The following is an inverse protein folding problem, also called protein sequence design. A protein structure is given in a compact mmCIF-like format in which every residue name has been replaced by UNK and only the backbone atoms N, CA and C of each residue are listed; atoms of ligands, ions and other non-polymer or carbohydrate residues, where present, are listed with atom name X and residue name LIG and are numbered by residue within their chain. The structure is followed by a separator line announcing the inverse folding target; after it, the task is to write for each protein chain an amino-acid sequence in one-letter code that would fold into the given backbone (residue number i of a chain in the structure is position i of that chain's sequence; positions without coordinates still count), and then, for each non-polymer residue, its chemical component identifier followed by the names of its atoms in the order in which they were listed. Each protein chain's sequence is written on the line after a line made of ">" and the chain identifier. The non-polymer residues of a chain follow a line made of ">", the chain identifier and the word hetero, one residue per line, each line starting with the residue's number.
data_IF_779113215337
#
_entry.id   IF_779113215337
#
_cell.length_a   1.000
_cell.length_b   1.000
_cell.length_c   1.000
_cell.angle_alpha   90.00
_cell.angle_beta   90.00
_cell.angle_gamma   90.00
#
_symmetry.space_group_name_H-M   'P 1'
#
loop_
_entity.id
_entity.type
_entity.pdbx_description
1 polymer ?
#
# COMPACT_ATOMS: atom_id res chain seq x y z
N UNK A 1 -7.21 9.70 23.52
CA UNK A 1 -6.14 9.14 23.61
C UNK A 1 -6.52 7.13 23.38
N UNK A 2 -6.45 6.54 22.05
CA UNK A 2 -6.83 5.89 21.66
C UNK A 2 -6.16 5.14 22.23
N UNK A 3 -6.23 4.32 23.47
CA UNK A 3 -5.86 2.84 23.87
C UNK A 3 -5.07 2.10 22.96
N UNK A 4 -3.43 1.80 22.95
CA UNK A 4 -2.82 1.21 22.34
C UNK A 4 -2.66 -0.63 22.86
N UNK A 5 -3.72 -1.12 22.28
CA UNK A 5 -4.16 -2.69 22.85
C UNK A 5 -2.39 -3.41 22.55
N UNK A 6 -1.57 -3.64 23.73
CA UNK A 6 -0.37 -4.08 23.63
C UNK A 6 -0.78 -5.41 23.41
N UNK A 7 -0.39 -5.91 22.40
CA UNK A 7 -0.17 -7.37 21.69
C UNK A 7 0.97 -8.41 22.34
N UNK A 8 0.37 -9.48 22.94
CA UNK A 8 1.38 -10.26 23.51
C UNK A 8 2.75 -10.31 22.60
N UNK A 9 4.16 -10.11 23.36
CA UNK A 9 4.92 -10.53 22.38
C UNK A 9 5.48 -11.67 21.67
N UNK A 10 4.75 -12.81 22.07
CA UNK A 10 4.27 -14.14 21.64
C UNK A 10 3.84 -14.35 20.14
N UNK A 11 2.41 -13.55 20.76
CA UNK A 11 1.85 -13.23 19.58
C UNK A 11 2.40 -12.79 18.08
N UNK A 12 2.93 -11.63 18.11
CA UNK A 12 3.56 -11.08 17.04
C UNK A 12 4.90 -11.65 16.70
N UNK A 13 5.69 -12.19 17.46
CA UNK A 13 6.89 -13.36 16.87
C UNK A 13 5.74 -14.65 15.88
N UNK A 14 4.74 -15.37 16.83
CA UNK A 14 4.01 -15.94 15.77
C UNK A 14 3.55 -15.51 14.55
N UNK A 15 3.10 -14.55 14.72
CA UNK A 15 2.35 -13.86 12.95
C UNK A 15 4.08 -14.04 12.10
N UNK A 16 4.91 -13.22 12.87
CA UNK A 16 6.04 -12.66 11.96
C UNK A 16 6.59 -14.34 11.44
N UNK A 17 6.78 -15.21 12.51
CA UNK A 17 7.39 -16.71 11.92
C UNK A 17 6.17 -17.62 11.03
N UNK A 18 5.10 -16.83 11.06
CA UNK A 18 3.98 -17.64 10.34
C UNK A 18 3.66 -17.29 8.79
N UNK A 19 4.55 -15.55 8.61
CA UNK A 19 4.36 -15.05 7.56
C UNK A 19 5.64 -15.13 6.40
N UNK A 20 6.91 -15.83 7.16
CA UNK A 20 8.30 -15.81 6.43
C UNK A 20 8.40 -17.07 4.98
N UNK A 21 7.46 -17.98 5.21
CA UNK A 21 7.39 -19.08 4.21
C UNK A 21 7.29 -18.04 2.79
N UNK A 22 5.92 -17.18 3.12
CA UNK A 22 5.83 -16.54 1.97
C UNK A 22 6.66 -15.17 1.32
N UNK A 23 7.16 -14.65 2.60
CA UNK A 23 8.18 -13.44 2.25
C UNK A 23 9.26 -14.34 1.41
N UNK A 24 9.88 -15.50 1.55
CA UNK A 24 10.93 -16.47 1.15
C UNK A 24 10.27 -16.61 -0.27
N UNK A 25 9.45 -16.80 -0.69
CA UNK A 25 8.31 -17.31 -1.75
C UNK A 25 9.11 -16.25 -2.65
N UNK A 26 8.68 -15.45 -2.36
CA UNK A 26 8.80 -14.03 -3.33
C UNK A 26 9.83 -13.20 -3.48
N UNK A 27 10.88 -13.23 -2.24
CA UNK A 27 11.76 -12.19 -2.42
C UNK A 27 13.03 -12.57 -3.39
N UNK A 28 13.58 -11.54 -4.08
CA UNK A 28 13.56 -11.18 -5.55
C UNK A 28 12.75 -11.18 -6.78
N UNK A 29 11.34 -11.30 -6.48
CA UNK A 29 10.24 -11.26 -7.31
C UNK A 29 9.97 -9.63 -7.55
N UNK A 30 9.64 -9.36 -9.11
CA UNK A 30 8.86 -8.34 -9.27
C UNK A 30 7.64 -8.62 -8.50
N UNK A 31 6.44 -7.49 -8.21
CA UNK A 31 5.25 -7.61 -7.93
C UNK A 31 4.28 -6.08 -8.72
N UNK A 32 3.93 -6.48 -9.33
CA UNK A 32 2.85 -5.41 -9.62
C UNK A 32 1.74 -5.06 -9.33
N UNK A 33 1.06 -3.86 -8.51
CA UNK A 33 0.82 -3.69 -7.65
C UNK A 33 -0.38 -2.28 -8.53
N UNK A 34 -1.56 -2.78 -8.36
CA UNK A 34 -2.53 -1.43 -8.94
C UNK A 34 -3.02 -0.62 -8.19
N UNK A 35 -2.28 0.87 -7.96
CA UNK A 35 -3.12 1.39 -7.25
C UNK A 35 -4.20 2.51 -7.96
N UNK A 36 -5.32 2.61 -7.00
CA UNK A 36 -6.39 3.14 -7.64
C UNK A 36 -7.52 3.19 -6.93
N UNK A 37 -8.55 3.82 -6.82
CA UNK A 37 -9.88 4.08 -5.71
C UNK A 37 -9.56 5.06 -4.65
N UNK A 38 -10.08 4.45 -3.34
CA UNK A 38 -10.49 5.25 -2.38
C UNK A 38 -8.97 5.10 -1.66
N UNK A 39 -8.22 4.38 -2.00
CA UNK A 39 -6.48 4.05 -1.41
C UNK A 39 -5.60 5.14 -2.04
N UNK A 40 -6.56 5.94 -2.94
CA UNK A 40 -5.54 7.38 -3.58
C UNK A 40 -6.45 8.74 -3.22
N UNK A 41 -7.33 9.33 -1.93
CA UNK A 41 -7.95 9.66 -1.78
C UNK A 41 -8.10 10.09 -0.61
N UNK A 42 -8.26 8.79 0.55
CA UNK A 42 -8.02 8.73 1.91
C UNK A 42 -7.01 8.79 2.44
N UNK A 43 -6.75 9.63 3.03
CA UNK A 43 -5.24 10.06 3.81
C UNK A 43 -4.74 8.47 4.41
N UNK A 44 -5.20 7.99 4.89
CA UNK A 44 -5.03 6.90 6.25
C UNK A 44 -4.66 5.94 5.63
N UNK A 45 -5.28 5.59 3.79
CA UNK A 45 -5.13 4.26 3.32
C UNK A 45 -4.00 4.60 2.21
N UNK A 46 -4.07 6.05 2.02
CA UNK A 46 -2.75 6.86 1.15
C UNK A 46 -1.30 5.98 1.57
N UNK A 47 -0.92 6.59 3.16
CA UNK A 47 -0.17 6.29 3.71
C UNK A 47 0.01 5.16 4.35
N UNK A 48 -0.97 4.17 4.23
CA UNK A 48 -0.58 2.80 4.60
C UNK A 48 -0.38 1.53 3.75
N UNK A 49 -0.62 2.49 2.03
CA UNK A 49 -0.24 1.92 1.11
C UNK A 49 1.32 2.25 0.84
N UNK A 50 1.43 2.94 0.99
CA UNK A 50 3.15 3.66 1.25
C UNK A 50 3.78 2.95 1.86
N UNK A 51 3.94 2.81 3.47
CA UNK A 51 4.32 2.18 4.38
C UNK A 51 4.82 0.56 3.91
N UNK A 52 2.91 -0.10 3.50
CA UNK A 52 3.65 -1.38 2.85
C UNK A 52 4.42 -1.42 1.15
N UNK A 53 4.02 -0.83 0.61
CA UNK A 53 5.39 -0.64 -0.88
C UNK A 53 6.52 -0.07 0.10
N UNK A 54 6.99 0.22 1.13
CA UNK A 54 8.36 0.30 1.69
C UNK A 54 8.53 -1.42 1.91
N UNK A 55 7.76 -1.57 3.16
CA UNK A 55 7.83 -2.94 3.49
C UNK A 55 7.95 -4.14 2.40
N UNK A 56 7.39 -4.10 1.41
CA UNK A 56 7.65 -4.74 0.47
C UNK A 56 9.10 -5.08 0.17
N UNK A 57 9.75 -3.64 -0.28
CA UNK A 57 10.92 -3.22 -0.55
C UNK A 57 11.98 -3.71 0.27
N UNK A 58 11.44 -3.20 1.70
CA UNK A 58 12.60 -4.10 2.78
C UNK A 58 12.73 -5.66 2.90
N UNK A 59 11.39 -6.38 2.59
CA UNK A 59 11.87 -7.67 2.85
C UNK A 59 12.26 -8.95 1.31
N UNK A 60 12.58 -7.60 0.86
CA UNK A 60 12.98 -8.12 -0.74
C UNK A 60 12.57 -8.32 -1.83
N UNK A 61 11.28 -7.84 -2.11
CA UNK A 61 10.31 -7.67 -3.38
C UNK A 61 10.65 -6.26 -3.80
N UNK A 62 10.73 -6.37 -5.01
CA UNK A 62 10.52 -5.23 -6.18
C UNK A 62 9.15 -4.82 -6.64
N UNK A 63 8.74 -3.97 -5.86
CA UNK A 63 7.24 -3.64 -6.31
C UNK A 63 7.16 -2.49 -7.46
N UNK A 64 6.65 -2.39 -7.95
CA UNK A 64 5.84 -1.66 -9.58
C UNK A 64 4.72 -1.51 -9.15
N UNK A 65 4.53 0.31 -9.32
CA UNK A 65 3.35 0.65 -8.66
C UNK A 65 2.74 1.42 -10.10
N UNK A 66 1.21 0.76 -10.66
CA UNK A 66 0.98 1.24 -11.57
C UNK A 66 -0.21 1.87 -11.12
N UNK A 67 -1.03 3.26 -11.11
CA UNK A 67 -1.76 3.78 -10.84
C UNK A 67 -2.59 4.62 -11.46
N UNK A 68 -3.66 5.07 -11.75
CA UNK A 68 -4.49 5.78 -12.44
C UNK A 68 -4.46 7.15 -11.56
N UNK A 69 -5.53 8.34 -12.57
CA UNK A 69 -5.24 9.55 -12.27
C UNK A 69 -6.89 9.90 -12.53
N UNK A 70 -8.00 9.37 -12.87
CA UNK A 70 -9.27 9.96 -12.98
C UNK A 70 -10.04 11.36 -12.31
N UNK A 71 -10.32 10.80 -11.39
CA UNK A 71 -10.44 12.78 -10.34
C UNK A 71 -9.30 13.74 -10.76
N UNK A 72 -8.47 13.13 -10.70
CA UNK A 72 -7.52 14.38 -10.89
C UNK A 72 -7.76 15.09 -12.39
N UNK A 73 -7.53 14.21 -13.28
CA UNK A 73 -8.10 14.57 -14.83
C UNK A 73 -9.08 15.06 -15.21
N UNK A 74 -10.26 14.83 -14.79
CA UNK A 74 -11.85 15.64 -14.23
C UNK A 74 -11.44 16.98 -13.70
N UNK A 75 -11.10 16.90 -12.39
CA UNK A 75 -10.85 18.17 -12.06
C UNK A 75 -10.49 19.30 -12.52
N UNK A 76 -9.03 19.15 -13.62
CA UNK A 76 -8.22 19.65 -14.37
C UNK A 76 -9.42 20.15 -15.78
N UNK A 77 -9.66 19.23 -15.88
CA UNK A 77 -10.67 19.19 -17.71
C UNK A 77 -11.80 20.16 -17.14
N UNK A 78 -12.45 20.50 -15.82
CA UNK A 78 -13.18 21.31 -15.29
C UNK A 78 -12.61 22.56 -15.51
N UNK A 79 -11.25 22.86 -14.49
CA UNK A 79 -10.53 24.11 -14.58
C UNK A 79 -10.22 24.79 -15.79
N UNK A 80 -9.92 23.86 -17.01
CA UNK A 80 -9.55 24.43 -18.27
C UNK A 80 -11.17 24.66 -19.03
N UNK A 81 -12.35 23.97 -18.69
CA UNK A 81 -13.56 24.35 -19.47
C UNK A 81 -14.16 23.73 -20.10
N UNK A 82 -13.22 22.45 -20.19
CA UNK A 82 -13.48 21.32 -20.82
C UNK A 82 -14.75 20.41 -20.08
N UNK A 83 -16.16 20.23 -20.10
CA UNK A 83 -16.79 19.20 -19.16
C UNK A 83 -16.95 18.04 -20.67
N UNK A 84 -16.86 17.08 -20.06
CA UNK A 84 -17.36 15.51 -20.57
C UNK A 84 -19.06 15.58 -20.71
#
# INVERSE_FOLDING_TARGET
>A
MTQQQSVSPTIKARVLAESLPYIRRFSGSIIVIKYGGNAMTEPALKEGFARDVVLLKLIGLHPVIVHGGGPQINEMLEKVGKKR
#
